data_IF_904441647603
#
_entry.id   IF_904441647603
#
_cell.length_a   1.000
_cell.length_b   1.000
_cell.length_c   1.000
_cell.angle_alpha   90.00
_cell.angle_beta   90.00
_cell.angle_gamma   90.00
#
_symmetry.space_group_name_H-M   'P 1'
#
loop_
_entity.id
_entity.type
_entity.pdbx_description
1 polymer ?
#
# COMPACT_ATOMS: atom_id res chain seq x y z
N UNK A 1 -22.74 -77.66 2.10
CA UNK A 1 -23.78 -77.36 2.69
C UNK A 1 -23.62 -75.20 2.46
N UNK A 2 -23.76 -75.03 1.56
CA UNK A 2 -25.04 -74.22 1.26
C UNK A 2 -24.87 -72.99 1.80
N UNK A 3 -24.91 -72.25 0.43
CA UNK A 3 -25.76 -71.05 -0.28
C UNK A 3 -26.26 -70.14 0.78
N UNK A 4 -26.43 -68.57 0.22
CA UNK A 4 -26.14 -67.75 -0.79
C UNK A 4 -26.00 -66.83 -0.79
N UNK A 5 -25.05 -65.97 -1.93
CA UNK A 5 -25.29 -65.34 -2.91
C UNK A 5 -26.28 -64.09 -2.96
N UNK A 6 -26.49 -62.86 -3.07
CA UNK A 6 -26.72 -61.24 -4.14
C UNK A 6 -26.14 -60.72 -4.10
N UNK A 7 -25.25 -60.29 -5.03
CA UNK A 7 -24.77 -58.82 -5.76
C UNK A 7 -26.25 -57.89 -6.22
N UNK A 8 -25.85 -56.59 -5.47
CA UNK A 8 -26.77 -55.61 -6.75
C UNK A 8 -25.57 -54.66 -7.28
N UNK A 9 -25.42 -54.75 -8.30
CA UNK A 9 -24.88 -53.51 -8.78
C UNK A 9 -26.25 -52.26 -8.86
N UNK A 10 -25.40 -51.00 -9.54
CA UNK A 10 -26.38 -49.54 -9.67
C UNK A 10 -26.35 -48.56 -9.33
N UNK A 11 -25.74 -47.62 -9.74
CA UNK A 11 -26.14 -46.22 -9.28
C UNK A 11 -25.42 -45.07 -9.28
N UNK A 12 -25.39 -45.08 -10.59
CA UNK A 12 -24.52 -43.49 -10.81
C UNK A 12 -24.90 -42.55 -10.49
N UNK A 13 -24.34 -41.47 -10.12
CA UNK A 13 -23.69 -39.19 -9.64
C UNK A 13 -22.49 -39.17 -9.57
N UNK A 14 -21.66 -38.95 -10.24
CA UNK A 14 -20.83 -37.29 -10.45
C UNK A 14 -21.60 -36.90 -10.06
N UNK A 15 -21.33 -36.12 -8.91
CA UNK A 15 -21.54 -35.05 -8.26
C UNK A 15 -20.49 -33.86 -8.49
N UNK A 16 -20.56 -32.80 -8.80
CA UNK A 16 -19.52 -31.96 -9.48
C UNK A 16 -18.74 -31.14 -8.42
N UNK A 17 -17.32 -31.41 -8.93
CA UNK A 17 -16.51 -30.49 -8.05
C UNK A 17 -17.39 -28.72 -8.56
N UNK A 18 -18.12 -28.07 -7.69
CA UNK A 18 -18.52 -26.81 -7.67
C UNK A 18 -18.82 -26.36 -6.26
N UNK A 19 -17.97 -25.71 -5.44
CA UNK A 19 -18.11 -25.22 -4.28
C UNK A 19 -16.84 -23.72 -4.92
N UNK A 20 -17.62 -23.06 -5.75
CA UNK A 20 -17.10 -21.71 -5.76
C UNK A 20 -17.98 -21.47 -5.04
N UNK A 21 -17.37 -20.22 -4.10
CA UNK A 21 -17.72 -19.53 -3.13
C UNK A 21 -18.10 -18.46 -3.65
N UNK A 22 -19.91 -18.33 -3.47
CA UNK A 22 -20.53 -17.29 -4.45
C UNK A 22 -20.24 -15.75 -3.90
N UNK A 23 -19.27 -15.17 -4.73
CA UNK A 23 -19.18 -13.60 -3.57
C UNK A 23 -20.18 -13.05 -3.96
N UNK A 24 -21.42 -13.15 -5.02
CA UNK A 24 -22.18 -12.64 -4.93
C UNK A 24 -23.40 -12.27 -4.21
N UNK A 25 -23.50 -13.24 -3.03
CA UNK A 25 -24.58 -12.90 -2.05
C UNK A 25 -24.05 -13.16 -0.56
N UNK A 26 -22.76 -11.94 -0.84
CA UNK A 26 -22.66 -11.86 0.86
C UNK A 26 -23.86 -11.15 1.45
N UNK A 27 -24.39 -10.84 2.54
CA UNK A 27 -25.57 -10.04 2.89
C UNK A 27 -24.20 -8.20 2.77
N UNK A 28 -25.47 -7.63 2.56
CA UNK A 28 -24.69 -5.89 2.54
C UNK A 28 -24.45 -5.42 3.71
N UNK A 29 -24.92 -6.33 5.16
CA UNK A 29 -24.52 -5.45 6.50
C UNK A 29 -23.21 -6.30 6.66
N UNK A 30 -22.81 -7.60 5.87
CA UNK A 30 -21.43 -8.45 6.50
C UNK A 30 -20.20 -6.87 5.35
N UNK A 31 -20.74 -6.74 4.01
CA UNK A 31 -20.19 -5.41 3.59
C UNK A 31 -19.53 -4.18 4.57
N UNK A 32 -20.90 -3.75 4.86
CA UNK A 32 -20.79 -2.86 5.87
C UNK A 32 -20.21 -2.62 6.89
N UNK A 33 -20.04 -4.00 7.85
CA UNK A 33 -20.03 -4.40 8.90
C UNK A 33 -18.08 -4.57 8.67
N UNK A 34 -17.87 -5.52 7.64
CA UNK A 34 -16.04 -4.84 6.96
C UNK A 34 -15.85 -4.04 6.66
N UNK A 35 -16.22 -2.51 6.34
CA UNK A 35 -16.13 -1.45 5.45
C UNK A 35 -15.77 -0.70 6.79
N UNK A 36 -16.65 -0.77 7.89
CA UNK A 36 -17.07 -0.18 9.07
C UNK A 36 -15.34 -0.72 10.28
N UNK A 37 -15.14 -1.87 9.61
CA UNK A 37 -14.61 -2.32 10.53
C UNK A 37 -13.08 -1.96 10.21
N UNK A 38 -12.24 -2.03 8.96
CA UNK A 38 -11.57 -1.19 7.90
C UNK A 38 -11.26 -0.11 8.34
N UNK A 39 -13.05 0.81 8.37
CA UNK A 39 -12.27 2.51 8.73
C UNK A 39 -11.78 2.38 10.09
N UNK A 40 -12.39 1.50 11.29
CA UNK A 40 -12.29 1.80 12.71
C UNK A 40 -10.70 1.41 12.42
N UNK A 41 -10.37 0.34 12.17
CA UNK A 41 -9.23 -0.37 12.13
C UNK A 41 -7.81 1.25 11.81
N UNK A 42 -8.19 1.21 10.41
CA UNK A 42 -7.33 2.37 9.88
C UNK A 42 -7.61 3.65 10.53
N UNK A 43 -8.46 4.19 10.87
CA UNK A 43 -8.58 4.96 11.97
C UNK A 43 -7.51 4.83 13.28
N UNK A 44 -7.66 3.63 13.29
CA UNK A 44 -6.90 3.72 15.59
C UNK A 44 -5.35 4.14 15.09
N UNK A 45 -5.08 2.93 13.72
CA UNK A 45 -3.27 3.07 13.61
C UNK A 45 -3.10 4.02 12.90
N UNK A 46 -3.69 5.00 12.35
CA UNK A 46 -3.40 6.60 11.93
C UNK A 46 -3.24 7.67 13.30
N UNK A 47 -4.36 7.35 14.09
CA UNK A 47 -4.34 8.17 15.05
C UNK A 47 -3.45 8.35 16.01
N UNK A 48 -2.66 7.55 16.08
CA UNK A 48 -1.32 7.57 17.21
C UNK A 48 -0.38 8.77 17.04
N UNK A 49 -0.54 10.06 16.03
CA UNK A 49 -0.17 11.23 16.14
C UNK A 49 -0.66 12.51 15.51
N UNK A 50 -1.94 12.55 15.56
CA UNK A 50 -2.50 14.01 14.94
C UNK A 50 -3.69 14.57 15.46
N UNK A 51 -4.76 13.85 15.73
CA UNK A 51 -5.66 14.20 16.03
C UNK A 51 -6.96 15.07 15.23
N UNK A 52 -8.01 14.13 14.53
CA UNK A 52 -8.67 14.51 13.17
C UNK A 52 -7.63 14.28 11.74
N UNK A 53 -8.82 13.50 10.97
CA UNK A 53 -8.43 13.13 9.25
C UNK A 53 -9.49 13.94 9.10
N UNK A 54 -9.88 14.23 7.91
CA UNK A 54 -10.56 15.12 7.09
C UNK A 54 -11.79 14.39 6.70
N UNK A 55 -13.28 14.75 6.94
CA UNK A 55 -14.42 14.25 5.81
C UNK A 55 -13.44 14.08 4.36
N UNK A 56 -13.31 12.89 3.91
CA UNK A 56 -13.76 12.39 2.63
C UNK A 56 -14.04 11.48 1.94
N UNK A 57 -15.16 11.16 1.01
CA UNK A 57 -15.84 9.84 0.86
C UNK A 57 -15.18 8.41 0.59
N UNK A 58 -15.66 7.96 1.46
CA UNK A 58 -15.01 6.76 1.68
C UNK A 58 -16.17 5.81 -0.02
N UNK A 59 -14.86 5.10 -0.87
CA UNK A 59 -14.92 4.50 -1.85
C UNK A 59 -15.85 3.47 -1.81
N UNK A 60 -16.77 3.08 -2.74
CA UNK A 60 -17.88 1.43 -2.33
C UNK A 60 -17.97 1.36 -3.92
N UNK A 61 -18.97 0.38 -4.21
CA UNK A 61 -19.53 -0.06 -5.22
C UNK A 61 -20.04 0.56 -6.36
N UNK A 62 -20.21 2.21 -5.98
CA UNK A 62 -20.24 3.38 -6.93
C UNK A 62 -19.27 3.63 -7.86
N UNK A 63 -18.42 4.08 -6.86
CA UNK A 63 -16.59 4.44 -7.17
C UNK A 63 -16.03 3.65 -6.48
N UNK A 64 -15.39 2.83 -6.72
CA UNK A 64 -14.00 1.95 -5.91
C UNK A 64 -12.77 2.50 -5.56
N UNK A 65 -12.38 3.97 -5.99
CA UNK A 65 -11.56 4.76 -5.74
C UNK A 65 -10.28 4.16 -6.61
N UNK A 66 -9.14 4.40 -6.63
CA UNK A 66 -7.79 2.97 -7.21
C UNK A 66 -7.62 2.22 -7.00
N UNK A 67 -7.87 1.63 -5.88
CA UNK A 67 -8.29 0.39 -5.59
C UNK A 67 -9.38 -0.82 -5.54
N UNK A 68 -10.29 -0.44 -4.87
CA UNK A 68 -11.50 -0.88 -4.46
C UNK A 68 -11.37 -1.49 -3.39
N UNK A 69 -12.88 -1.78 -2.39
CA UNK A 69 -12.41 -2.61 -0.95
C UNK A 69 -12.06 -4.40 -1.03
N UNK A 70 -12.54 -4.73 -2.16
CA UNK A 70 -11.49 -5.59 -2.07
C UNK A 70 -10.18 -5.92 -2.63
N UNK A 71 -9.21 -5.12 -2.67
CA UNK A 71 -8.14 -5.17 -3.28
C UNK A 71 -7.09 -5.36 -1.84
N UNK A 72 -5.66 -5.90 -2.11
CA UNK A 72 -5.00 -6.41 -1.39
C UNK A 72 -4.27 -5.03 -0.86
N UNK A 73 -4.08 -4.01 -1.24
CA UNK A 73 -3.69 -2.68 -0.75
C UNK A 73 -5.13 -2.20 0.24
N UNK A 74 -5.82 -2.38 0.07
CA UNK A 74 -7.09 -2.28 1.57
C UNK A 74 -7.10 -3.03 2.49
N UNK A 75 -6.56 -4.13 2.40
CA UNK A 75 -6.71 -5.16 3.13
C UNK A 75 -5.40 -4.50 4.18
N UNK A 76 -3.93 -4.52 3.18
CA UNK A 76 -2.49 -4.46 3.93
C UNK A 76 -2.63 -2.53 4.65
N UNK A 77 -3.54 -1.36 4.24
CA UNK A 77 -3.60 0.04 4.97
C UNK A 77 -4.38 -0.06 6.06
N UNK A 78 -4.93 -1.03 6.14
CA UNK A 78 -6.35 -1.33 7.03
C UNK A 78 -5.62 -2.00 8.41
N UNK A 79 -4.27 -2.44 8.55
CA UNK A 79 -3.76 -3.04 9.86
C UNK A 79 -2.96 -2.21 10.43
N UNK A 80 -2.57 -2.36 11.62
CA UNK A 80 -1.91 -1.86 12.73
C UNK A 80 0.00 -2.15 12.23
N UNK A 81 0.30 -2.80 11.31
CA UNK A 81 1.57 -3.10 11.19
C UNK A 81 1.87 -1.66 10.43
N UNK A 82 0.92 -0.89 9.71
CA UNK A 82 1.10 0.26 8.91
C UNK A 82 1.92 1.19 9.39
N UNK A 83 1.85 1.40 11.16
CA UNK A 83 2.56 2.07 11.82
C UNK A 83 4.30 1.66 11.57
N UNK A 84 4.46 0.35 11.48
CA UNK A 84 5.59 -0.07 11.52
C UNK A 84 6.23 -0.11 10.36
N UNK A 85 5.32 -0.51 9.59
CA UNK A 85 5.73 0.08 8.06
C UNK A 85 6.31 1.67 7.38
N UNK A 86 5.61 1.82 7.94
CA UNK A 86 5.65 3.91 7.91
C UNK A 86 6.81 4.75 8.58
N UNK A 87 6.70 3.63 9.93
CA UNK A 87 8.53 4.46 9.99
C UNK A 87 9.55 3.74 9.84
N UNK A 88 9.50 2.26 9.07
CA UNK A 88 10.39 1.87 8.55
C UNK A 88 10.54 2.73 6.99
N UNK A 89 9.34 3.08 6.10
CA UNK A 89 9.79 3.95 5.35
C UNK A 89 10.40 5.04 5.33
N UNK A 90 9.91 5.94 6.90
CA UNK A 90 10.91 7.05 6.73
C UNK A 90 12.59 6.78 6.75
N UNK A 91 12.70 5.54 7.81
CA UNK A 91 14.38 5.51 7.70
C UNK A 91 14.50 4.89 6.68
N UNK A 92 14.58 4.43 5.59
CA UNK A 92 14.73 3.66 4.73
C UNK A 92 14.89 4.51 3.65
N UNK A 93 13.60 6.05 3.68
CA UNK A 93 13.77 6.66 2.46
C UNK A 93 15.04 7.29 2.76
N UNK A 94 15.43 8.19 3.81
CA UNK A 94 16.27 8.81 4.68
C UNK A 94 17.78 8.10 3.88
N UNK A 95 18.25 6.57 3.47
CA UNK A 95 19.36 6.48 2.92
C UNK A 95 19.37 7.50 1.47
N UNK A 96 18.55 7.65 0.86
CA UNK A 96 18.70 7.85 -0.33
C UNK A 96 19.58 9.56 -0.11
N UNK A 97 20.58 10.38 -0.87
CA UNK A 97 20.50 11.47 -0.41
C UNK A 97 20.44 12.48 -1.21
N UNK A 98 20.00 12.34 -1.95
CA UNK A 98 18.98 13.41 -2.68
C UNK A 98 17.32 13.46 -1.83
N UNK A 99 17.15 12.45 -1.94
CA UNK A 99 15.81 12.25 -0.50
C UNK A 99 16.00 13.09 0.68
N UNK A 100 17.25 13.20 1.37
CA UNK A 100 17.23 13.58 2.51
C UNK A 100 17.23 14.89 2.24
N UNK A 101 18.47 15.06 1.37
CA UNK A 101 18.75 17.19 1.09
C UNK A 101 17.10 17.34 1.40
N UNK A 102 16.24 17.06 -0.07
CA UNK A 102 14.99 17.66 -0.02
C UNK A 102 13.87 17.60 0.98
N UNK A 103 13.82 16.86 1.87
CA UNK A 103 13.31 16.87 3.65
C UNK A 103 14.37 17.89 4.28
N UNK A 104 15.48 17.77 4.66
CA UNK A 104 16.25 18.57 5.21
C UNK A 104 16.09 20.35 4.84
N UNK A 105 15.61 20.71 3.19
CA UNK A 105 15.77 21.86 3.03
C UNK A 105 14.17 22.92 2.88
N UNK A 106 13.35 21.69 2.59
CA UNK A 106 12.41 22.07 2.20
C UNK A 106 10.69 21.45 3.26
N UNK A 107 11.47 21.20 4.44
CA UNK A 107 10.35 20.27 5.16
C UNK A 107 10.85 20.93 6.66
N UNK A 108 9.40 21.32 6.99
CA UNK A 108 9.06 21.72 8.65
C UNK A 108 9.57 20.71 9.81
N UNK A 109 10.16 19.46 9.34
CA UNK A 109 10.14 18.79 9.76
C UNK A 109 10.95 18.66 11.62
N UNK A 110 11.81 19.45 11.66
CA UNK A 110 12.17 20.03 13.10
C UNK A 110 11.17 20.35 13.80
N UNK A 111 10.41 21.47 13.22
CA UNK A 111 9.55 22.45 13.75
C UNK A 111 8.02 21.86 14.26
N UNK A 112 7.94 20.92 13.21
CA UNK A 112 6.42 20.25 13.02
C UNK A 112 6.42 18.75 12.46
N UNK A 113 7.28 17.98 13.17
CA UNK A 113 6.92 16.50 13.09
C UNK A 113 5.57 15.94 12.65
N UNK A 114 5.06 16.31 13.66
CA UNK A 114 3.52 15.59 13.60
C UNK A 114 2.80 15.87 12.40
N UNK A 115 2.54 17.31 12.59
CA UNK A 115 2.10 17.77 11.14
C UNK A 115 2.18 17.29 9.72
N UNK A 116 3.64 16.88 9.61
CA UNK A 116 4.56 16.26 8.49
C UNK A 116 3.92 15.07 8.19
N UNK A 117 3.96 14.11 9.09
CA UNK A 117 3.41 12.75 9.37
C UNK A 117 1.92 13.24 8.70
N UNK A 118 1.25 13.48 9.44
CA UNK A 118 -0.52 13.91 9.34
C UNK A 118 -0.71 14.05 7.71
N UNK A 119 0.42 15.07 6.94
CA UNK A 119 0.12 15.35 5.80
C UNK A 119 0.30 14.08 5.40
N UNK A 120 1.40 13.08 5.03
CA UNK A 120 1.57 12.10 4.70
C UNK A 120 0.62 11.07 4.81
N UNK A 121 0.25 10.94 5.86
CA UNK A 121 -1.03 10.03 6.09
C UNK A 121 -2.29 10.11 5.70
N UNK A 122 -2.59 11.42 5.24
CA UNK A 122 -3.85 11.98 4.98
C UNK A 122 -3.62 11.78 3.00
N UNK A 123 -2.65 11.82 2.36
CA UNK A 123 -2.39 11.18 1.27
C UNK A 123 -2.41 9.80 1.28
N UNK A 124 -1.59 9.08 1.92
CA UNK A 124 -1.89 7.43 1.87
C UNK A 124 -3.25 7.28 1.84
N UNK A 125 -4.21 7.58 2.97
CA UNK A 125 -5.40 7.36 3.51
C UNK A 125 -6.60 7.68 2.22
N UNK A 126 -6.20 8.94 1.86
CA UNK A 126 -7.10 9.61 0.35
C UNK A 126 -6.69 8.55 -1.08
N UNK A 127 -5.68 8.35 -1.03
CA UNK A 127 -5.14 7.64 -2.32
C UNK A 127 -6.03 6.24 -2.18
N UNK A 128 -5.83 5.23 -0.89
CA UNK A 128 -6.15 4.30 -0.54
C UNK A 128 -7.33 4.02 -0.92
N UNK A 129 -8.49 5.10 0.37
CA UNK A 129 -10.14 5.00 0.57
C UNK A 129 -10.51 5.85 -0.16
N UNK A 130 -10.73 6.82 -0.40
CA UNK A 130 -10.87 8.16 -1.15
C UNK A 130 -11.62 7.34 -2.74
N UNK A 131 -12.80 8.53 -3.07
CA UNK A 131 -13.05 8.07 -4.35
C UNK A 131 -12.19 8.61 -5.30
N UNK A 132 -12.13 8.22 -6.95
CA UNK A 132 -11.40 8.92 -7.47
C UNK A 132 -11.14 9.77 -7.59
N UNK A 133 -12.01 11.22 -7.98
CA UNK A 133 -11.96 11.83 -7.72
C UNK A 133 -11.02 12.99 -6.78
N UNK A 134 -11.18 12.00 -5.35
CA UNK A 134 -10.84 12.57 -3.84
C UNK A 134 -9.18 12.40 -4.44
N UNK A 135 -8.71 10.74 -5.05
CA UNK A 135 -7.80 10.60 -4.73
C UNK A 135 -6.71 11.03 -6.09
N UNK A 136 -7.57 11.16 -6.89
CA UNK A 136 -6.79 12.31 -8.03
C UNK A 136 -6.62 13.80 -7.70
N UNK A 137 -7.46 14.54 -7.09
CA UNK A 137 -7.04 15.75 -6.92
C UNK A 137 -5.99 15.77 -5.66
N UNK A 138 -5.74 14.53 -4.94
CA UNK A 138 -4.94 14.50 -3.89
C UNK A 138 -3.61 14.19 -4.62
N UNK A 139 -3.22 13.10 -5.50
CA UNK A 139 -2.21 13.00 -6.40
C UNK A 139 -1.51 14.96 -7.28
N UNK A 140 -2.39 15.31 -7.77
CA UNK A 140 -2.41 16.27 -8.43
C UNK A 140 -1.36 17.76 -7.22
N UNK A 141 -2.24 17.41 -6.08
CA UNK A 141 -1.52 18.49 -5.05
C UNK A 141 -0.49 18.22 -4.92
N UNK A 142 0.11 16.59 -4.70
CA UNK A 142 1.27 16.39 -3.96
C UNK A 142 2.36 17.16 -4.86
N UNK A 143 1.95 16.33 -6.35
CA UNK A 143 2.84 16.84 -7.80
C UNK A 143 3.30 18.17 -7.62
N UNK A 144 2.24 19.19 -7.52
CA UNK A 144 2.05 20.62 -7.27
C UNK A 144 3.18 20.79 -6.32
N UNK A 145 2.71 20.76 -5.07
CA UNK A 145 4.15 20.60 -3.97
C UNK A 145 5.00 20.28 -4.33
N UNK A 146 5.23 19.32 -5.05
CA UNK A 146 7.21 19.08 -5.75
C UNK A 146 7.55 19.73 -6.23
N UNK A 147 7.15 20.34 -6.88
CA UNK A 147 7.63 21.70 -7.82
C UNK A 147 7.89 22.21 -7.50
N UNK A 148 8.33 22.91 -6.23
CA UNK A 148 8.97 23.75 -5.76
C UNK A 148 9.62 22.88 -4.61
N UNK A 149 10.06 21.51 -4.57
CA UNK A 149 10.74 21.04 -3.87
C UNK A 149 12.13 20.36 -4.71
N UNK A 150 13.09 21.39 -4.66
CA UNK A 150 14.34 20.85 -5.85
C UNK A 150 15.52 22.06 -5.04
N UNK A 151 16.77 21.88 -5.16
CA UNK A 151 17.60 22.02 -4.97
C UNK A 151 18.82 21.23 -5.19
N UNK A 152 20.23 21.51 -4.36
CA UNK A 152 21.26 20.96 -4.87
C UNK A 152 22.19 20.48 -3.27
N UNK A 153 21.94 19.00 -3.46
CA UNK A 153 22.52 18.27 -2.23
C UNK A 153 24.23 18.74 -1.67
N UNK A 154 24.50 18.67 -1.08
CA UNK A 154 25.91 18.92 -0.35
C UNK A 154 26.72 18.03 -0.99
N UNK A 155 26.76 17.05 -1.79
CA UNK A 155 27.90 16.37 -3.09
C UNK A 155 27.35 16.99 -4.50
N UNK A 156 27.25 18.22 -4.33
CA UNK A 156 26.86 19.06 -5.85
C UNK A 156 25.63 18.71 -6.73
N UNK A 157 25.21 17.53 -6.41
CA UNK A 157 23.82 16.77 -6.87
C UNK A 157 22.73 17.70 -7.09
N UNK A 158 22.08 18.29 -8.00
CA UNK A 158 20.68 19.01 -7.96
C UNK A 158 19.35 17.36 -7.62
N UNK A 159 18.62 18.05 -7.59
CA UNK A 159 17.30 17.23 -7.06
C UNK A 159 16.41 18.01 -7.15
N UNK A 160 15.28 17.51 -7.57
CA UNK A 160 13.81 17.87 -7.71
C UNK A 160 12.53 16.40 -6.93
N UNK A 161 11.99 16.86 -6.32
CA UNK A 161 10.73 16.12 -5.84
C UNK A 161 10.08 15.42 -7.20
N UNK A 162 10.23 15.84 -8.25
CA UNK A 162 9.57 15.55 -8.98
C UNK A 162 10.20 14.56 -10.41
N UNK A 163 11.72 14.40 -10.02
CA UNK A 163 12.72 13.33 -10.60
C UNK A 163 11.94 12.14 -10.40
N UNK A 164 11.46 11.37 -11.68
CA UNK A 164 11.26 10.01 -11.58
C UNK A 164 11.90 9.20 -11.45
N UNK A 165 12.69 9.20 -11.14
CA UNK A 165 14.02 8.16 -10.06
C UNK A 165 13.58 8.52 -8.87
N UNK A 166 13.83 9.57 -8.14
CA UNK A 166 13.89 9.69 -6.71
C UNK A 166 12.19 9.50 -6.21
N UNK A 167 11.30 10.09 -7.32
CA UNK A 167 10.02 9.05 -6.74
C UNK A 167 9.93 7.51 -6.61
N UNK A 168 10.44 6.87 -7.69
CA UNK A 168 10.37 5.47 -7.66
C UNK A 168 11.37 5.31 -6.37
N UNK A 169 12.24 5.87 -6.17
CA UNK A 169 13.00 5.24 -4.68
C UNK A 169 11.95 5.66 -3.53
N UNK A 170 11.26 6.54 -3.54
CA UNK A 170 10.33 7.08 -2.16
C UNK A 170 9.36 6.14 -2.00
N UNK A 171 8.23 6.06 -3.16
CA UNK A 171 7.48 4.88 -3.56
C UNK A 171 7.85 3.35 -3.11
N UNK A 172 8.83 2.71 -3.61
CA UNK A 172 9.09 1.56 -4.00
C UNK A 172 9.50 1.34 -2.33
N UNK A 173 10.22 1.73 -1.66
CA UNK A 173 10.60 1.90 -0.04
C UNK A 173 8.85 1.97 0.40
N UNK A 174 8.73 2.79 0.67
CA UNK A 174 7.02 2.93 1.03
C UNK A 174 6.08 1.66 0.73
N UNK A 175 5.77 0.87 -0.53
CA UNK A 175 5.05 -0.38 -0.38
C UNK A 175 6.25 -1.53 0.12
N UNK A 176 7.23 -1.44 -0.02
CA UNK A 176 8.19 -2.64 0.00
C UNK A 176 8.04 -2.58 2.08
N UNK A 177 8.11 -1.42 2.57
CA UNK A 177 8.00 -1.15 3.75
C UNK A 177 6.37 -1.72 4.85
N UNK A 178 5.66 -1.23 3.90
CA UNK A 178 4.01 -1.50 4.63
C UNK A 178 3.69 -3.04 4.05
N UNK A 179 4.23 -3.89 3.36
CA UNK A 179 4.21 -4.53 2.99
C UNK A 179 5.11 -5.70 3.59
N UNK A 180 6.85 -5.73 3.93
CA UNK A 180 7.08 -6.30 4.75
C UNK A 180 6.60 -6.37 6.26
N UNK A 181 6.33 -5.01 6.60
CA UNK A 181 5.22 -4.96 8.56
C UNK A 181 4.46 -5.69 8.34
N UNK A 182 3.12 -5.85 7.71
CA UNK A 182 2.23 -6.68 7.59
C UNK A 182 2.68 -8.22 7.37
N UNK A 183 3.16 -8.67 6.28
CA UNK A 183 3.79 -10.37 6.39
C UNK A 183 4.97 -10.90 7.93
N UNK A 184 5.26 -9.32 8.47
CA UNK A 184 5.85 -9.81 9.84
C UNK A 184 5.26 -9.56 11.09
N UNK A 185 4.03 -8.88 11.16
CA UNK A 185 3.22 -8.41 12.21
C UNK A 185 1.64 -8.77 12.02
N UNK A 186 1.09 -8.67 11.20
CA UNK A 186 -0.23 -9.25 11.04
C UNK A 186 -0.59 -10.53 10.19
N UNK A 187 -0.83 -11.08 9.17
CA UNK A 187 -1.41 -12.02 8.78
C UNK A 187 -0.50 -12.57 7.84
N UNK A 188 -0.36 -13.70 7.72
CA UNK A 188 -0.25 -14.21 6.49
C UNK A 188 -0.37 -14.41 5.30
N UNK A 189 0.30 -13.89 4.37
CA UNK A 189 -0.14 -13.60 2.94
C UNK A 189 0.46 -14.43 2.06
N UNK A 190 0.26 -15.22 0.59
CA UNK A 190 0.92 -15.61 -0.10
C UNK A 190 2.13 -14.83 -1.09
N UNK A 191 2.65 -14.95 -1.27
CA UNK A 191 3.62 -14.53 -2.71
C UNK A 191 2.97 -14.11 -3.59
N UNK A 192 1.93 -14.96 -4.26
CA UNK A 192 0.70 -14.19 -5.17
C UNK A 192 0.23 -13.08 -4.44
N UNK A 193 -0.47 -13.04 -3.39
CA UNK A 193 -0.86 -11.90 -2.50
C UNK A 193 0.20 -10.82 -2.67
N UNK A 194 1.42 -10.55 -2.52
CA UNK A 194 2.06 -9.73 -2.19
C UNK A 194 2.52 -9.37 -3.95
N UNK A 195 2.67 -9.94 -4.67
CA UNK A 195 2.65 -9.85 -6.09
C UNK A 195 1.60 -8.71 -6.18
N UNK A 196 -0.06 -8.71 -6.12
CA UNK A 196 -0.92 -8.46 -6.40
C UNK A 196 -0.75 -7.06 -5.76
N UNK A 197 -0.09 -7.01 -4.57
CA UNK A 197 -0.24 -5.67 -3.30
C UNK A 197 0.96 -5.27 -4.06
N UNK A 198 1.88 -4.89 -4.76
CA UNK A 198 3.16 -4.47 -5.57
C UNK A 198 2.49 -3.89 -7.05
N UNK A 199 1.71 -4.94 -7.32
CA UNK A 199 0.96 -4.32 -8.75
C UNK A 199 -0.17 -3.26 -8.96
N UNK A 200 -0.76 -3.52 -7.66
CA UNK A 200 -2.13 -2.31 -7.20
C UNK A 200 -0.96 -1.05 -6.91
N UNK A 201 -0.16 -0.98 -6.50
CA UNK A 201 0.70 -0.17 -5.87
C UNK A 201 1.37 1.27 -6.96
N UNK A 202 2.03 -0.25 -8.04
CA UNK A 202 2.31 0.23 -9.53
C UNK A 202 1.18 1.78 -10.00
N UNK A 203 0.17 1.10 -9.72
CA UNK A 203 -0.66 2.53 -10.52
C UNK A 203 -0.69 3.41 -9.66
N UNK A 204 -0.48 4.02 -8.49
CA UNK A 204 -0.14 4.97 -7.88
C UNK A 204 1.27 5.45 -8.30
N UNK A 205 2.36 4.65 -8.32
CA UNK A 205 3.81 5.02 -8.27
C UNK A 205 3.27 5.99 -9.83
N UNK A 206 3.10 5.27 -11.02
CA UNK A 206 2.77 5.66 -12.36
C UNK A 206 2.13 7.07 -12.47
N UNK A 207 0.75 6.98 -11.64
CA UNK A 207 0.19 8.08 -11.55
C UNK A 207 1.13 9.55 -10.36
N UNK A 208 1.95 8.84 -9.60
CA UNK A 208 2.79 10.13 -9.42
C UNK A 208 3.79 11.08 -10.04
N UNK A 209 4.38 9.62 -11.48
CA UNK A 209 5.42 9.94 -12.27
C UNK A 209 6.57 8.88 -12.05
N UNK A 210 6.63 8.56 -10.85
CA UNK A 210 7.59 6.75 -10.60
C UNK A 210 7.98 6.13 -12.24
N UNK A 211 9.02 5.76 -12.14
CA UNK A 211 9.53 5.24 -13.78
C UNK A 211 10.07 4.02 -13.67
N UNK A 212 10.84 3.73 -12.54
CA UNK A 212 11.14 2.44 -12.43
C UNK A 212 10.65 1.73 -11.16
N UNK A 213 9.31 1.00 -11.35
CA UNK A 213 8.63 0.20 -10.47
C UNK A 213 8.86 -1.31 -10.82
N UNK A 214 9.48 -2.10 -9.71
CA UNK A 214 8.97 -3.56 -9.93
C UNK A 214 7.82 -3.91 -9.98
N UNK A 215 7.08 -4.97 -10.24
CA UNK A 215 6.58 -6.08 -10.97
C UNK A 215 5.68 -7.00 -9.77
N UNK A 216 6.97 -7.61 -8.95
CA UNK A 216 6.78 -8.49 -8.11
C UNK A 216 7.52 -7.88 -6.53
N UNK A 217 7.28 -8.49 -5.50
CA UNK A 217 7.81 -8.48 -4.03
C UNK A 217 8.67 -8.69 -4.06
N UNK A 218 9.17 -9.99 -4.87
CA UNK A 218 10.83 -10.02 -4.87
C UNK A 218 11.60 -9.48 -5.57
N UNK A 219 11.08 -8.98 -6.83
CA UNK A 219 11.86 -8.02 -7.35
C UNK A 219 12.06 -6.58 -6.74
N UNK A 220 10.35 -6.34 -6.18
CA UNK A 220 11.09 -4.88 -5.05
C UNK A 220 11.95 -4.79 -4.02
N UNK A 221 12.17 -5.87 -3.25
CA UNK A 221 13.01 -6.29 -2.54
C UNK A 221 14.21 -6.31 -2.99
N UNK A 222 14.71 -7.05 -3.81
CA UNK A 222 15.87 -6.77 -4.74
C UNK A 222 16.26 -5.47 -5.15
N UNK A 223 15.45 -4.67 -5.70
CA UNK A 223 15.72 -3.40 -6.34
C UNK A 223 15.86 -2.42 -5.16
N UNK A 224 15.19 -2.61 -4.18
CA UNK A 224 15.91 -1.51 -2.85
C UNK A 224 17.17 -1.96 -2.41
N UNK A 225 17.35 -3.21 -2.19
CA UNK A 225 18.82 -3.78 -1.36
C UNK A 225 19.89 -3.47 -2.23
N UNK A 226 20.04 -3.31 -3.64
CA UNK A 226 20.78 -3.32 -4.58
C UNK A 226 20.79 -1.83 -4.99
N UNK A 227 20.04 -0.74 -4.58
CA UNK A 227 19.67 0.22 -5.58
C UNK A 227 20.96 1.32 -5.09
N UNK A 228 22.06 1.61 -6.37
CA UNK A 228 23.46 2.49 -6.31
C UNK A 228 23.23 3.42 -5.74
N UNK A 229 22.43 3.88 -5.29
CA UNK A 229 22.27 5.23 -4.55
C UNK A 229 22.09 5.14 -2.72
N UNK A 230 21.30 4.21 -2.31
CA UNK A 230 21.11 3.52 -1.14
C UNK A 230 22.45 3.78 -0.10
N UNK A 231 22.62 4.64 1.00
CA UNK A 231 23.76 4.97 1.56
C UNK A 231 24.45 3.52 1.86
N UNK A 232 25.81 2.69 2.18
CA UNK A 232 26.31 2.09 2.51
C UNK A 232 25.64 1.75 3.28
N UNK A 233 25.30 -0.24 4.12
CA UNK A 233 25.57 0.10 5.78
C UNK A 233 27.01 -0.47 5.92
N UNK A 234 27.61 0.78 6.52
CA UNK A 234 28.94 0.59 6.98
C UNK A 234 28.72 -0.84 7.79
N UNK A 235 29.56 -2.14 7.35
CA UNK A 235 29.60 -3.26 7.80
C UNK A 235 30.96 -3.33 9.07
#
# INVERSE_FOLDING_TARGET
MDNASRSNSFGILSAPIEAALDIANLPVTAFGLLQKKVGDAARSVLTAGSGAYPEFDIAGEADPGIFGPGSMTWQIHADKSMLVGGLRALFVQSLHPLAIAGVAEHSAYRSDPLGRLARTGRFVATTTYGTTQEAQSAIELVRSVHQKVRGEASDGRSYSANDPALLSWVHNVEVESFLLAYRTYAKRITDNEADMYVQEMRVLGLALGADDLPETAEALSNWISNHPDAAPSDK
#
